data_IF_861940138565
#
_entry.id   IF_861940138565
#
_cell.length_a   1.000
_cell.length_b   1.000
_cell.length_c   1.000
_cell.angle_alpha   90.00
_cell.angle_beta   90.00
_cell.angle_gamma   90.00
#
_symmetry.space_group_name_H-M   'P 1'
#
loop_
_entity.id
_entity.type
_entity.pdbx_description
1 polymer ?
#
# COMPACT_ATOMS: atom_id res chain seq x y z
N UNK A 1 -27.02 11.28 17.39
CA UNK A 1 -26.61 10.90 16.96
C UNK A 1 -25.93 10.89 16.44
N UNK A 2 -25.32 10.76 15.74
CA UNK A 2 -24.71 10.34 15.43
C UNK A 2 -24.08 10.36 15.26
N UNK A 3 -23.71 10.17 14.78
CA UNK A 3 -22.77 10.14 13.90
C UNK A 3 -22.05 9.83 13.76
N UNK A 4 -22.27 9.57 13.13
CA UNK A 4 -21.46 9.01 13.73
C UNK A 4 -20.44 8.86 12.41
N UNK A 5 -19.37 9.47 12.55
CA UNK A 5 -18.58 9.63 11.52
C UNK A 5 -17.94 8.52 11.43
N UNK A 6 -18.54 8.35 10.23
CA UNK A 6 -18.24 7.31 9.34
C UNK A 6 -16.87 8.03 9.23
N UNK A 7 -16.05 7.04 9.36
CA UNK A 7 -14.41 7.34 8.72
C UNK A 7 -14.62 6.76 7.99
N UNK A 8 -14.58 7.34 6.77
CA UNK A 8 -14.64 6.75 5.38
C UNK A 8 -13.25 6.47 4.86
N UNK A 9 -12.61 5.22 5.23
CA UNK A 9 -11.41 4.82 4.84
C UNK A 9 -11.82 4.02 3.44
N UNK A 10 -11.07 4.26 2.10
CA UNK A 10 -11.65 3.80 1.16
C UNK A 10 -10.22 3.66 0.73
N UNK A 11 -9.88 2.55 0.13
CA UNK A 11 -8.97 2.19 -1.41
C UNK A 11 -8.89 2.97 -2.61
N UNK A 12 -7.90 3.14 -2.31
CA UNK A 12 -7.56 3.87 -3.80
C UNK A 12 -6.25 3.35 -4.18
N UNK A 13 -6.63 2.76 -5.21
CA UNK A 13 -5.72 1.65 -5.87
C UNK A 13 -4.09 2.54 -6.68
N UNK A 14 -3.39 2.01 -6.64
CA UNK A 14 -2.57 2.71 -7.16
C UNK A 14 -1.56 1.99 -7.94
N UNK A 15 -0.68 2.16 -9.03
CA UNK A 15 0.19 1.69 -9.73
C UNK A 15 1.93 1.77 -9.14
N UNK A 16 2.04 0.29 -8.84
CA UNK A 16 3.58 0.13 -8.30
C UNK A 16 4.34 -0.35 -8.75
N UNK A 17 5.74 -0.07 -8.50
CA UNK A 17 6.33 -1.04 -9.55
C UNK A 17 7.26 -1.53 -8.42
N UNK A 18 7.25 -2.91 -8.56
CA UNK A 18 8.05 -3.97 -7.93
C UNK A 18 8.42 -4.65 -8.45
N UNK A 19 9.80 -5.73 -7.49
CA UNK A 19 10.77 -6.40 -7.69
C UNK A 19 10.29 -7.53 -7.12
N UNK A 20 10.33 -8.68 -7.85
CA UNK A 20 9.96 -10.12 -7.06
C UNK A 20 11.14 -10.90 -6.81
N UNK A 21 11.88 -11.38 -6.17
CA UNK A 21 12.90 -12.04 -5.48
C UNK A 21 12.77 -13.76 -5.74
N UNK A 22 13.94 -14.26 -6.32
CA UNK A 22 14.05 -15.47 -6.55
C UNK A 22 13.47 -16.34 -5.29
N UNK A 23 13.64 -15.87 -4.05
CA UNK A 23 12.95 -16.49 -3.40
C UNK A 23 11.36 -16.17 -3.02
N UNK A 24 10.74 -15.59 -3.93
CA UNK A 24 9.19 -15.14 -4.19
C UNK A 24 8.89 -13.63 -3.37
N UNK A 25 9.87 -13.42 -2.56
CA UNK A 25 9.66 -11.88 -1.99
C UNK A 25 8.87 -10.92 -2.66
N UNK A 26 8.53 -9.94 -2.04
CA UNK A 26 7.96 -8.67 -3.03
C UNK A 26 8.54 -7.46 -2.71
N UNK A 27 9.46 -6.42 -3.40
CA UNK A 27 10.04 -5.23 -2.88
C UNK A 27 9.29 -4.14 -3.89
N UNK A 28 8.47 -3.60 -3.40
CA UNK A 28 7.72 -2.54 -3.63
C UNK A 28 9.09 -1.32 -3.93
N UNK A 29 9.26 -0.47 -5.13
CA UNK A 29 10.23 -0.02 -5.71
C UNK A 29 9.50 1.42 -5.98
N UNK A 30 8.70 1.80 -6.35
CA UNK A 30 8.17 2.87 -6.69
C UNK A 30 6.53 3.24 -6.69
N UNK A 31 6.03 4.16 -6.40
CA UNK A 31 4.19 4.49 -6.59
C UNK A 31 3.99 5.79 -7.17
N UNK A 32 3.41 5.35 -8.46
CA UNK A 32 2.62 5.93 -9.43
C UNK A 32 1.19 6.97 -8.96
N UNK A 33 1.23 8.08 -9.00
CA UNK A 33 -0.14 8.34 -8.88
C UNK A 33 -0.91 8.84 -9.53
N UNK A 34 -2.28 9.26 -9.62
CA UNK A 34 -3.48 9.25 -11.02
C UNK A 34 -2.96 10.07 -11.78
N UNK A 35 -2.02 10.92 -11.54
CA UNK A 35 -1.52 12.47 -12.03
C UNK A 35 -0.56 11.76 -13.07
N UNK A 36 0.48 10.45 -12.84
CA UNK A 36 1.04 9.87 -13.17
C UNK A 36 2.96 10.84 -12.63
N UNK A 37 2.53 11.12 -11.24
CA UNK A 37 3.59 11.42 -10.54
C UNK A 37 4.34 9.98 -9.46
N UNK A 38 5.67 10.00 -9.74
CA UNK A 38 6.51 8.64 -9.95
C UNK A 38 7.24 9.41 -8.54
N UNK A 39 7.11 8.43 -7.30
CA UNK A 39 7.68 8.20 -6.19
C UNK A 39 8.50 6.97 -5.42
N UNK A 40 9.68 7.63 -5.53
CA UNK A 40 10.24 6.53 -5.48
C UNK A 40 10.54 6.35 -3.79
N UNK A 41 10.54 4.81 -3.46
CA UNK A 41 10.54 4.49 -1.90
C UNK A 41 11.98 4.23 -1.69
N UNK A 42 11.95 4.99 -0.56
CA UNK A 42 13.62 5.34 -0.29
C UNK A 42 13.84 3.73 0.86
N UNK A 43 12.81 3.04 1.34
CA UNK A 43 13.22 2.12 2.15
C UNK A 43 12.13 1.49 2.75
N UNK A 44 11.65 0.41 2.94
CA UNK A 44 10.80 -0.62 3.68
C UNK A 44 11.33 -0.61 4.99
N UNK A 45 10.42 -0.26 6.32
CA UNK A 45 10.63 -0.36 7.52
C UNK A 45 10.05 -1.44 8.36
N UNK A 46 8.86 -1.84 7.59
CA UNK A 46 8.27 -3.14 8.41
C UNK A 46 7.48 -3.99 7.09
N UNK A 47 7.12 -4.70 6.98
CA UNK A 47 6.36 -5.72 6.32
C UNK A 47 5.33 -7.02 7.49
N UNK A 48 3.76 -6.51 6.85
CA UNK A 48 3.20 -7.32 7.85
C UNK A 48 2.02 -8.04 6.98
N UNK A 49 1.44 -9.17 7.15
CA UNK A 49 0.28 -9.56 7.09
C UNK A 49 -0.74 -8.64 7.68
N UNK A 50 -1.72 -8.09 6.62
CA UNK A 50 -2.41 -7.60 7.29
C UNK A 50 -3.93 -8.09 6.61
N UNK A 51 -5.10 -7.95 7.27
CA UNK A 51 -6.70 -7.87 6.85
C UNK A 51 -6.87 -6.58 5.78
N UNK A 52 -6.96 -6.34 4.83
CA UNK A 52 -7.62 -5.50 4.46
C UNK A 52 -8.88 -5.24 4.81
N UNK A 53 -8.29 -3.85 5.37
CA UNK A 53 -10.14 -3.80 6.56
C UNK A 53 -11.20 -2.72 5.36
N UNK A 54 -11.97 -3.41 5.78
CA UNK A 54 -13.35 -3.19 4.87
C UNK A 54 -13.43 -4.11 3.36
N UNK A 55 -12.87 -4.44 2.81
CA UNK A 55 -12.77 -5.55 1.97
C UNK A 55 -12.71 -6.75 1.95
N UNK A 56 -12.31 -7.04 3.45
CA UNK A 56 -12.06 -8.39 3.95
C UNK A 56 -11.14 -9.60 3.00
N UNK A 57 -10.40 -8.91 2.54
CA UNK A 57 -9.19 -9.37 1.82
C UNK A 57 -7.68 -9.47 2.74
N UNK A 58 -7.26 -11.02 2.00
CA UNK A 58 -5.59 -10.87 2.49
C UNK A 58 -4.72 -10.10 1.83
N UNK A 59 -3.51 -9.71 2.31
CA UNK A 59 -2.45 -9.41 1.53
C UNK A 59 -1.51 -9.10 2.48
N UNK A 60 -0.62 -8.03 2.22
CA UNK A 60 0.74 -7.44 2.99
C UNK A 60 0.63 -5.85 3.14
N UNK A 61 1.40 -5.52 4.25
CA UNK A 61 1.16 -4.23 4.76
C UNK A 61 2.23 -3.91 4.39
N UNK A 62 3.44 -2.83 3.47
CA UNK A 62 4.33 -2.46 3.48
C UNK A 62 4.58 -1.07 4.25
N UNK A 63 5.35 -0.53 5.17
CA UNK A 63 5.59 0.73 5.57
C UNK A 63 6.48 1.25 5.04
N UNK A 64 6.96 2.28 4.49
CA UNK A 64 7.92 2.43 3.76
C UNK A 64 8.30 4.12 3.89
N UNK A 65 9.22 4.35 3.68
CA UNK A 65 9.53 5.78 4.22
C UNK A 65 9.58 6.37 2.04
N UNK A 66 8.86 7.36 1.94
CA UNK A 66 8.65 8.30 1.15
C UNK A 66 8.92 9.63 0.98
N UNK A 67 9.79 10.30 0.68
CA UNK A 67 10.20 11.85 0.08
C UNK A 67 10.24 11.90 1.53
N UNK A 68 10.83 10.92 2.89
CA UNK A 68 11.32 11.24 3.69
C UNK A 68 9.92 11.21 5.17
N UNK A 69 8.90 10.59 4.86
CA UNK A 69 7.80 10.43 5.20
C UNK A 69 6.96 9.05 4.97
N UNK A 70 6.53 8.65 6.30
CA UNK A 70 6.48 7.67 6.32
C UNK A 70 4.95 6.97 5.82
N UNK A 71 4.58 5.81 4.94
CA UNK A 71 3.99 5.81 3.97
C UNK A 71 3.31 4.44 4.09
N UNK A 72 2.16 4.17 4.10
CA UNK A 72 1.76 2.53 3.99
C UNK A 72 1.08 2.11 2.97
N UNK A 73 1.89 1.13 2.35
CA UNK A 73 0.52 0.65 1.06
C UNK A 73 0.65 -0.98 1.26
N UNK A 74 -0.29 -1.18 0.57
CA UNK A 74 -1.05 -2.67 0.88
C UNK A 74 -1.18 -3.21 -0.59
N UNK A 75 -0.62 -4.31 -0.69
CA UNK A 75 -0.89 -5.47 -1.44
C UNK A 75 -1.48 -6.76 -1.32
N UNK A 76 -2.98 -6.57 -2.53
CA UNK A 76 -3.59 -7.93 -2.54
C UNK A 76 -2.74 -9.14 -2.87
N UNK A 77 -3.62 -10.03 -3.18
CA UNK A 77 -3.42 -11.55 -3.61
C UNK A 77 -3.46 -11.21 -4.83
N UNK A 78 -4.41 -10.32 -5.46
CA UNK A 78 -4.34 -10.62 -6.98
C UNK A 78 -4.09 -9.49 -7.82
N UNK A 79 -2.40 -8.99 -6.95
CA UNK A 79 -1.34 -8.14 -7.35
C UNK A 79 -2.23 -6.91 -7.49
N UNK A 80 -2.71 -6.35 -7.08
CA UNK A 80 -3.24 -5.03 -7.28
C UNK A 80 -2.51 -4.30 -5.67
N UNK A 81 -2.04 -2.95 -5.86
CA UNK A 81 -2.15 -2.69 -4.66
C UNK A 81 -2.74 -1.37 -4.23
N UNK A 82 -2.87 -0.91 -3.36
CA UNK A 82 -3.73 0.42 -2.76
C UNK A 82 -3.22 0.86 -1.62
N UNK A 83 -2.82 2.27 -1.44
CA UNK A 83 -3.35 2.67 -0.31
C UNK A 83 -4.59 3.09 0.27
N UNK A 84 -4.78 3.71 1.52
CA UNK A 84 -6.25 3.96 2.48
C UNK A 84 -5.88 5.54 2.68
N UNK A 85 -6.97 6.18 2.13
CA UNK A 85 -6.98 7.52 2.01
C UNK A 85 -8.78 7.63 2.61
#
# INVERSE_FOLDING_TARGET
MGQDIQQSIHKKYVKVKADFTVEGEIIPCSIEDDEGNVYEIQRITDIRRAACLRAGGRGLRFTCIVEGYEKKIYYEENNKWFVEV
#
